data_IF_024491784103
#
_entry.id   IF_024491784103
#
_cell.length_a   1.000
_cell.length_b   1.000
_cell.length_c   1.000
_cell.angle_alpha   90.00
_cell.angle_beta   90.00
_cell.angle_gamma   90.00
#
_symmetry.space_group_name_H-M   'P 1'
#
loop_
_entity.id
_entity.type
_entity.pdbx_description
1 polymer ?
#
# COMPACT_ATOMS: atom_id res chain seq x y z
N UNK A 1 -34.32 -34.74 -10.34
CA UNK A 1 -33.73 -34.49 -9.03
C UNK A 1 -32.71 -33.57 -10.15
N UNK A 2 -32.33 -32.57 -10.43
CA UNK A 2 -30.66 -32.29 -10.96
C UNK A 2 -31.02 -30.57 -9.61
N UNK A 3 -30.04 -30.95 -8.42
CA UNK A 3 -29.78 -29.85 -7.73
C UNK A 3 -28.39 -29.07 -8.64
N UNK A 4 -29.11 -28.11 -8.95
CA UNK A 4 -28.14 -26.82 -9.07
C UNK A 4 -26.97 -26.53 -8.80
N UNK A 5 -25.96 -26.79 -8.83
CA UNK A 5 -24.69 -26.83 -8.48
C UNK A 5 -24.50 -25.38 -7.32
N UNK A 6 -24.26 -25.66 -6.47
CA UNK A 6 -24.02 -24.03 -5.25
C UNK A 6 -22.77 -23.32 -6.35
N UNK A 7 -23.40 -22.09 -6.55
CA UNK A 7 -22.29 -21.19 -7.01
C UNK A 7 -21.17 -20.85 -6.13
N UNK A 8 -20.11 -21.43 -6.04
CA UNK A 8 -19.33 -21.68 -4.16
C UNK A 8 -18.54 -20.21 -5.15
N UNK A 9 -19.07 -18.82 -4.61
CA UNK A 9 -18.34 -17.96 -4.84
C UNK A 9 -17.20 -17.88 -3.71
N UNK A 10 -16.09 -18.40 -4.00
CA UNK A 10 -15.05 -18.23 -2.86
C UNK A 10 -14.52 -16.80 -2.67
N UNK A 11 -14.93 -16.62 -1.95
CA UNK A 11 -15.07 -15.24 -1.19
C UNK A 11 -13.60 -15.37 -0.78
N UNK A 12 -12.79 -14.68 -1.53
CA UNK A 12 -11.21 -14.83 -1.03
C UNK A 12 -11.57 -13.47 0.63
N UNK A 13 -11.07 -14.62 1.78
CA UNK A 13 -11.39 -13.74 3.14
C UNK A 13 -10.70 -12.53 3.29
N UNK A 14 -11.49 -11.41 3.32
CA UNK A 14 -11.26 -10.04 3.30
C UNK A 14 -10.43 -10.16 4.47
N UNK A 15 -9.03 -9.30 4.26
CA UNK A 15 -8.16 -9.12 5.42
C UNK A 15 -8.86 -7.81 5.98
N UNK A 16 -8.75 -7.33 7.05
CA UNK A 16 -9.54 -5.83 7.67
C UNK A 16 -8.15 -5.13 7.57
N UNK A 17 -7.35 -5.01 8.02
CA UNK A 17 -5.97 -4.80 9.23
C UNK A 17 -4.71 -4.91 8.84
N UNK A 18 -4.47 -6.41 7.62
CA UNK A 18 -3.59 -6.24 6.63
C UNK A 18 -2.23 -6.93 7.95
N UNK A 19 -1.19 -6.53 7.80
CA UNK A 19 -0.05 -7.40 8.75
C UNK A 19 0.67 -6.47 8.42
N UNK A 20 1.85 -6.51 9.97
CA UNK A 20 2.65 -5.49 10.11
C UNK A 20 4.10 -6.33 9.02
N UNK A 21 4.77 -5.41 8.07
CA UNK A 21 5.62 -5.75 6.78
C UNK A 21 6.84 -6.03 8.22
N UNK A 22 7.57 -6.79 7.69
CA UNK A 22 9.35 -7.19 8.06
C UNK A 22 9.98 -5.99 7.57
N UNK A 23 11.27 -5.66 8.64
CA UNK A 23 11.95 -4.98 8.51
C UNK A 23 12.45 -5.06 7.23
N UNK A 24 12.65 -4.33 5.89
CA UNK A 24 13.54 -4.23 4.48
C UNK A 24 12.37 -5.14 3.61
N UNK A 25 11.39 -5.46 4.08
CA UNK A 25 10.03 -6.10 3.33
C UNK A 25 9.40 -5.41 2.48
N UNK A 26 10.09 -3.95 2.04
CA UNK A 26 9.35 -3.41 0.41
C UNK A 26 10.13 -2.08 1.08
N UNK A 27 11.77 -2.41 0.76
CA UNK A 27 12.64 -1.48 0.74
C UNK A 27 12.74 -0.34 -0.20
N UNK A 28 11.39 -0.13 -0.87
CA UNK A 28 11.32 1.45 -1.82
C UNK A 28 10.25 1.88 -1.20
N UNK A 29 9.49 1.35 -0.21
CA UNK A 29 8.90 2.17 0.54
C UNK A 29 9.29 3.82 1.44
N UNK A 30 8.81 4.78 1.33
CA UNK A 30 9.46 5.80 1.90
C UNK A 30 8.39 6.77 2.89
N UNK A 31 8.99 7.41 3.37
CA UNK A 31 8.19 8.57 4.02
C UNK A 31 8.69 9.72 3.72
N UNK A 32 7.11 10.79 3.33
CA UNK A 32 7.53 12.16 3.05
C UNK A 32 7.53 12.74 4.36
N UNK A 33 8.46 13.31 4.67
CA UNK A 33 8.67 13.99 6.13
C UNK A 33 8.97 16.06 5.75
N UNK A 34 8.02 17.09 6.84
CA UNK A 34 8.51 18.25 6.82
C UNK A 34 9.93 18.68 6.84
N UNK A 35 9.94 19.54 7.42
CA UNK A 35 11.65 19.89 7.62
C UNK A 35 11.44 20.00 9.48
N UNK A 36 10.37 19.73 9.91
CA UNK A 36 10.15 19.59 11.51
C UNK A 36 9.88 17.75 11.58
N UNK A 37 10.43 17.79 10.78
CA UNK A 37 10.05 15.72 10.75
C UNK A 37 8.99 14.90 11.12
N UNK A 38 7.96 16.34 10.72
CA UNK A 38 6.75 15.36 10.37
C UNK A 38 6.19 14.46 9.28
N UNK A 39 5.78 13.29 9.49
CA UNK A 39 5.47 12.45 8.16
C UNK A 39 4.06 12.77 7.94
N UNK A 40 3.87 13.42 6.64
CA UNK A 40 2.81 13.54 6.16
C UNK A 40 2.00 12.59 4.97
N UNK A 41 3.31 12.12 4.24
CA UNK A 41 2.83 11.70 3.07
C UNK A 41 3.75 10.33 3.18
N UNK A 42 3.66 9.25 1.76
CA UNK A 42 4.44 8.03 1.32
C UNK A 42 4.37 8.28 0.22
N UNK A 43 5.97 7.59 -0.21
CA UNK A 43 6.05 7.52 -1.77
C UNK A 43 7.00 6.11 -1.84
N UNK A 44 7.15 6.09 -3.60
CA UNK A 44 8.18 4.69 -3.63
C UNK A 44 9.14 5.14 -4.64
N UNK A 45 10.48 4.51 -4.51
CA UNK A 45 11.70 4.43 -5.10
C UNK A 45 11.83 4.29 -5.99
N UNK A 46 11.53 4.77 -7.54
CA UNK A 46 11.47 4.14 -8.97
C UNK A 46 12.85 4.01 -9.26
N UNK A 47 14.08 5.11 -9.03
CA UNK A 47 15.38 5.23 -9.62
C UNK A 47 16.06 6.14 -8.26
N UNK A 48 17.48 6.11 -8.61
CA UNK A 48 18.26 6.06 -8.17
C UNK A 48 18.48 7.89 -7.29
N UNK A 49 17.36 8.47 -7.83
CA UNK A 49 17.26 9.98 -8.18
C UNK A 49 15.84 10.35 -7.84
N UNK A 50 14.85 9.64 -7.67
CA UNK A 50 13.26 9.46 -7.84
C UNK A 50 12.41 8.59 -6.93
N UNK A 51 11.72 9.65 -6.35
CA UNK A 51 10.70 8.97 -5.89
C UNK A 51 9.11 9.24 -6.30
N UNK A 52 8.45 8.17 -6.65
CA UNK A 52 6.79 8.64 -6.68
C UNK A 52 5.93 8.97 -5.85
N UNK A 53 4.75 10.29 -6.00
CA UNK A 53 4.10 10.18 -5.03
C UNK A 53 2.93 10.69 -5.61
N UNK A 54 1.61 11.19 -4.65
CA UNK A 54 0.57 11.61 -5.04
C UNK A 54 0.96 13.31 -5.65
N UNK A 55 0.26 13.76 -6.46
CA UNK A 55 0.38 15.22 -6.40
C UNK A 55 0.16 16.25 -5.61
N UNK A 56 -0.72 15.50 -4.54
CA UNK A 56 -1.41 16.58 -3.50
C UNK A 56 -0.22 16.43 -2.50
N UNK A 57 0.85 15.50 -1.72
CA UNK A 57 1.74 15.24 -1.45
C UNK A 57 2.72 16.51 -1.86
N UNK A 58 2.94 16.97 -3.23
CA UNK A 58 4.36 17.44 -3.52
C UNK A 58 4.01 19.27 -3.47
N UNK A 59 2.63 19.47 -3.75
CA UNK A 59 1.64 20.91 -3.80
C UNK A 59 0.66 20.72 -2.98
N UNK A 60 0.66 21.13 -1.49
CA UNK A 60 -0.39 21.76 -0.67
C UNK A 60 -0.17 23.25 -0.55
#
# INVERSE_FOLDING_TARGET
>A
AIEGTANTQKTMKKINDGTIAKRGQFPWSVALESKDHHRFCSGTIISQRHVLTAAHCAVN
#
